data_IF_229597081489
#
_entry.id   IF_229597081489
#
_cell.length_a   1.000
_cell.length_b   1.000
_cell.length_c   1.000
_cell.angle_alpha   90.00
_cell.angle_beta   90.00
_cell.angle_gamma   90.00
#
_symmetry.space_group_name_H-M   'P 1'
#
loop_
_entity.id
_entity.type
_entity.pdbx_description
1 polymer ?
#
# COMPACT_ATOMS: atom_id res chain seq x y z
N UNK A 1 21.17 -8.52 7.46
CA UNK A 1 20.09 -8.42 7.40
C UNK A 1 18.99 -8.59 8.33
N UNK A 2 18.09 -8.36 8.69
CA UNK A 2 17.05 -8.70 9.80
C UNK A 2 16.71 -9.86 9.10
N UNK A 3 16.52 -10.97 9.97
CA UNK A 3 15.10 -12.07 9.70
C UNK A 3 13.69 -11.83 10.08
N UNK A 4 13.19 -12.54 9.27
CA UNK A 4 11.65 -12.30 9.37
C UNK A 4 11.29 -12.20 10.75
N UNK A 5 11.86 -13.29 11.76
CA UNK A 5 11.51 -13.00 12.96
C UNK A 5 11.55 -12.14 13.48
N UNK A 6 13.25 -11.67 13.67
CA UNK A 6 13.40 -10.25 14.37
C UNK A 6 12.48 -8.91 13.91
N UNK A 7 12.23 -9.00 12.72
CA UNK A 7 11.32 -8.02 12.24
C UNK A 7 9.76 -7.82 12.80
N UNK A 8 9.56 -9.43 13.20
CA UNK A 8 8.24 -9.66 13.85
C UNK A 8 8.32 -8.84 15.32
N UNK A 9 9.00 -8.79 15.95
CA UNK A 9 9.52 -8.40 17.58
C UNK A 9 9.85 -7.20 17.10
N UNK A 10 9.70 -6.39 16.09
CA UNK A 10 9.79 -5.36 16.53
C UNK A 10 8.52 -4.58 17.08
N UNK A 11 8.21 -3.57 17.95
CA UNK A 11 7.21 -3.32 18.40
C UNK A 11 6.21 -2.27 17.01
N UNK A 12 4.97 -2.17 17.16
CA UNK A 12 4.52 -0.93 16.14
C UNK A 12 5.01 0.09 16.60
N UNK A 13 5.33 0.52 18.12
CA UNK A 13 5.62 1.68 18.12
C UNK A 13 7.12 2.31 18.16
N UNK A 14 8.18 1.26 17.80
CA UNK A 14 9.10 1.43 16.87
C UNK A 14 8.85 1.69 15.49
N UNK A 15 7.78 0.88 14.77
CA UNK A 15 7.63 0.98 13.37
C UNK A 15 7.32 2.53 13.19
N UNK A 16 6.48 3.40 14.00
CA UNK A 16 6.04 3.89 13.86
C UNK A 16 7.00 5.54 14.00
N UNK A 17 8.27 5.28 14.06
CA UNK A 17 9.40 6.13 14.97
C UNK A 17 10.67 6.17 14.05
N UNK A 18 10.41 5.04 12.78
CA UNK A 18 11.31 4.84 12.05
C UNK A 18 11.31 6.40 10.95
N UNK A 19 12.70 7.04 10.95
CA UNK A 19 12.60 7.93 9.79
C UNK A 19 12.36 7.40 8.14
N UNK A 20 12.35 8.66 7.70
CA UNK A 20 12.19 7.98 6.26
C UNK A 20 13.49 7.46 5.15
N UNK A 21 14.39 7.86 5.88
CA UNK A 21 15.96 7.23 5.61
C UNK A 21 15.75 6.06 6.17
N UNK A 22 15.41 5.74 7.07
CA UNK A 22 15.52 4.14 7.04
C UNK A 22 14.83 3.43 6.67
N UNK A 23 13.58 3.47 6.98
CA UNK A 23 12.40 3.24 5.68
C UNK A 23 12.68 3.05 4.25
N UNK A 24 13.54 3.75 3.27
CA UNK A 24 13.78 3.86 2.46
C UNK A 24 15.33 2.78 2.18
N UNK A 25 15.98 2.48 3.26
CA UNK A 25 16.94 1.68 3.48
C UNK A 25 16.53 0.06 3.70
N UNK A 26 15.36 -0.33 4.06
CA UNK A 26 14.75 -1.35 3.91
C UNK A 26 15.02 -2.36 3.16
N UNK A 27 15.14 -3.49 3.05
CA UNK A 27 15.37 -4.63 1.68
C UNK A 27 13.60 -4.65 1.88
N UNK A 28 13.13 -5.07 0.25
CA UNK A 28 12.30 -5.74 -0.71
C UNK A 28 12.07 -7.28 0.52
N UNK A 29 13.03 -7.73 0.76
CA UNK A 29 12.90 -8.86 2.03
C UNK A 29 12.20 -8.86 3.54
N UNK A 30 12.95 -7.77 4.06
CA UNK A 30 12.44 -7.18 5.44
C UNK A 30 11.19 -6.37 5.19
N UNK A 31 10.65 -5.74 4.31
CA UNK A 31 9.41 -5.30 3.83
C UNK A 31 8.37 -6.66 4.13
N UNK A 32 8.79 -7.60 3.49
CA UNK A 32 7.69 -8.61 2.72
C UNK A 32 7.88 -9.57 4.06
N UNK A 33 8.88 -9.01 5.45
CA UNK A 33 8.54 -9.71 7.16
C UNK A 33 7.77 -8.48 7.95
N UNK A 34 7.23 -8.06 7.19
CA UNK A 34 6.22 -6.78 7.92
C UNK A 34 4.86 -7.59 8.12
N UNK A 35 4.58 -8.17 9.26
CA UNK A 35 2.71 -8.30 9.18
C UNK A 35 1.81 -6.85 8.85
N UNK A 36 0.72 -7.59 9.01
CA UNK A 36 -0.27 -6.01 8.78
C UNK A 36 -0.63 -5.30 9.75
N UNK A 37 0.02 -5.48 11.42
CA UNK A 37 0.09 -4.56 12.36
C UNK A 37 0.93 -3.42 12.27
N UNK A 38 2.20 -4.27 11.60
CA UNK A 38 3.97 -3.24 11.45
C UNK A 38 3.18 -2.14 10.28
N UNK A 39 2.66 -3.06 8.99
CA UNK A 39 2.50 -1.59 8.00
C UNK A 39 1.34 -0.90 8.23
N UNK A 40 -0.12 -1.01 9.60
CA UNK A 40 -0.50 -0.34 9.76
C UNK A 40 0.10 1.05 10.56
N UNK A 41 1.21 0.18 11.11
CA UNK A 41 1.88 1.56 12.55
C UNK A 41 2.65 2.12 11.28
N UNK A 42 2.60 1.97 10.37
CA UNK A 42 3.69 3.09 9.30
C UNK A 42 3.31 4.49 9.20
N UNK A 43 3.91 5.46 9.71
CA UNK A 43 3.21 6.59 9.00
C UNK A 43 2.97 7.18 7.65
N UNK A 44 1.96 8.13 7.13
CA UNK A 44 2.08 8.53 5.91
C UNK A 44 3.27 8.65 5.32
N UNK A 45 4.04 9.62 5.99
CA UNK A 45 5.53 10.12 5.47
C UNK A 45 6.35 8.75 4.91
N UNK A 46 6.33 7.34 5.72
CA UNK A 46 7.04 6.74 5.58
C UNK A 46 6.82 5.57 4.28
N UNK A 47 5.24 5.63 4.43
CA UNK A 47 4.56 4.94 3.06
C UNK A 47 4.93 5.86 1.71
N UNK A 48 5.24 7.39 1.99
CA UNK A 48 5.71 8.03 0.73
C UNK A 48 7.20 8.17 0.23
N UNK A 49 7.97 7.08 1.04
CA UNK A 49 9.35 6.96 0.35
C UNK A 49 9.65 5.87 0.14
N UNK A 50 8.58 4.90 0.31
CA UNK A 50 8.39 3.93 -0.27
C UNK A 50 9.13 3.67 -1.99
N UNK A 51 10.18 2.96 -2.29
CA UNK A 51 10.05 2.27 -3.47
C UNK A 51 8.77 2.05 -3.83
N UNK A 52 8.81 1.55 -5.42
CA UNK A 52 7.66 0.73 -6.12
C UNK A 52 8.30 -0.94 -5.77
N UNK A 53 9.78 -0.80 -5.69
CA UNK A 53 9.61 -2.58 -5.43
C UNK A 53 9.33 -3.17 -3.77
N UNK A 54 9.84 -2.22 -2.84
CA UNK A 54 9.21 -2.31 -1.51
C UNK A 54 7.96 -1.78 -1.51
N UNK A 55 6.90 -1.43 -2.03
CA UNK A 55 5.71 -1.53 -1.98
C UNK A 55 4.97 -2.56 -2.48
N UNK A 56 5.21 -3.31 -3.64
CA UNK A 56 5.16 -4.57 -4.14
C UNK A 56 5.48 -5.34 -3.03
N UNK A 57 6.22 -5.36 -2.39
CA UNK A 57 6.85 -6.67 -1.62
C UNK A 57 5.90 -6.23 -0.17
N UNK A 58 5.21 -5.67 0.01
CA UNK A 58 3.99 -5.55 1.13
C UNK A 58 2.92 -6.74 0.91
N UNK A 59 2.79 -7.22 -0.41
CA UNK A 59 2.27 -8.54 -1.16
C UNK A 59 0.41 -7.48 -0.52
N UNK A 60 -0.36 -8.64 -1.17
CA UNK A 60 -1.73 -8.51 -0.99
C UNK A 60 -2.31 -8.17 0.26
N UNK A 61 -1.70 -8.85 1.40
CA UNK A 61 -2.23 -8.83 2.81
C UNK A 61 -1.45 -7.49 3.70
N UNK A 62 -0.67 -6.80 3.56
CA UNK A 62 0.03 -5.74 3.50
C UNK A 62 -1.05 -4.55 2.88
N UNK A 63 -0.92 -4.46 1.32
CA UNK A 63 -1.80 -3.73 1.04
C UNK A 63 -3.44 -3.64 1.23
N UNK A 64 -3.86 -4.19 1.36
CA UNK A 64 -4.82 -4.94 2.08
C UNK A 64 -5.22 -4.01 3.46
N UNK A 65 -4.13 -4.04 3.66
CA UNK A 65 -4.15 -4.03 5.94
C UNK A 65 -3.76 -1.92 5.45
N UNK A 66 -2.97 -1.42 4.27
CA UNK A 66 -3.29 -0.38 4.63
C UNK A 66 -4.67 0.57 4.86
N UNK A 67 -3.99 1.93 5.73
CA UNK A 67 -5.25 2.60 6.11
C UNK A 67 -5.58 3.28 4.38
N UNK A 68 -6.50 4.11 4.47
CA UNK A 68 -7.25 5.30 3.27
C UNK A 68 -6.22 6.39 3.26
N UNK A 69 -5.49 6.69 4.29
CA UNK A 69 -4.02 8.39 4.18
C UNK A 69 -2.82 7.16 3.80
N UNK A 70 -2.27 6.06 4.57
CA UNK A 70 -1.59 5.42 3.99
C UNK A 70 -1.49 5.25 2.18
N UNK A 71 -2.80 4.77 2.04
CA UNK A 71 -2.94 4.82 0.31
C UNK A 71 -2.96 5.65 -0.53
N UNK A 72 -3.25 6.98 -0.09
CA UNK A 72 -3.29 8.00 -0.68
C UNK A 72 -1.74 8.89 -0.19
N UNK A 73 -0.97 8.12 0.39
CA UNK A 73 0.57 8.98 0.57
C UNK A 73 1.24 7.92 -0.51
N UNK A 74 0.64 6.87 -1.62
CA UNK A 74 1.47 6.21 -2.69
C UNK A 74 1.31 7.04 -3.74
N UNK A 75 2.76 6.73 -4.47
CA UNK A 75 2.91 7.91 -5.87
C UNK A 75 1.88 6.64 -7.00
N UNK A 76 1.53 7.74 -7.86
CA UNK A 76 1.01 6.81 -9.30
C UNK A 76 1.72 6.09 -9.42
N UNK A 77 3.14 6.09 -9.73
CA UNK A 77 4.20 5.14 -9.79
C UNK A 77 4.00 3.60 -9.14
N UNK A 78 3.61 3.90 -7.86
CA UNK A 78 3.57 2.32 -6.67
C UNK A 78 2.27 1.92 -7.84
N UNK A 79 1.08 2.96 -7.29
CA UNK A 79 -0.44 1.98 -7.65
C UNK A 79 0.13 1.74 -8.91
N UNK A 80 0.85 1.91 -10.19
CA UNK A 80 0.29 1.66 -11.33
C UNK A 80 1.49 -0.06 -11.56
N UNK A 81 1.96 -0.09 -10.03
CA UNK A 81 3.40 -1.01 -10.25
C UNK A 81 2.55 -2.10 -8.92
N UNK A 82 1.38 -2.47 -8.85
CA UNK A 82 1.04 -2.97 -7.95
C UNK A 82 0.61 -4.03 -8.73
N UNK A 83 0.26 -5.23 -8.20
CA UNK A 83 -0.47 -6.71 -9.09
C UNK A 83 -1.70 -6.75 -8.44
N UNK A 84 -2.77 -7.08 -9.62
CA UNK A 84 -4.10 -7.01 -9.51
C UNK A 84 -4.13 -7.90 -8.57
N UNK A 85 -3.38 -9.02 -7.77
CA UNK A 85 -4.15 -9.45 -6.34
C UNK A 85 -4.08 -7.99 -5.40
N UNK A 86 -3.02 -7.56 -5.64
CA UNK A 86 -2.58 -6.41 -4.30
C UNK A 86 -3.95 -4.79 -4.49
N UNK A 87 -4.23 -4.89 -6.24
CA UNK A 87 -5.52 -4.03 -6.01
C UNK A 87 -6.90 -4.90 -5.34
N UNK A 88 -7.12 -5.95 -5.58
CA UNK A 88 -8.24 -6.96 -5.28
C UNK A 88 -8.10 -6.85 -3.46
N UNK A 89 -6.85 -7.05 -2.87
CA UNK A 89 -6.75 -6.84 -1.52
C UNK A 89 -7.52 -5.44 -0.57
N UNK A 90 -7.75 -4.54 -1.74
CA UNK A 90 -8.09 -2.85 -1.17
C UNK A 90 -9.43 -3.23 -0.60
N UNK A 91 -9.52 -2.75 0.28
CA UNK A 91 -11.23 -2.69 0.48
C UNK A 91 -11.89 -1.43 -0.56
N UNK A 92 -13.42 -1.90 -0.14
CA UNK A 92 -14.36 -0.93 -0.72
C UNK A 92 -14.36 0.27 -0.32
N UNK A 93 -13.90 0.27 0.80
CA UNK A 93 -13.88 1.64 1.77
C UNK A 93 -12.84 1.98 1.52
N UNK A 94 -11.73 2.09 1.35
CA UNK A 94 -10.43 2.78 1.23
C UNK A 94 -10.65 2.68 -0.82
N UNK A 95 -11.12 1.61 -1.71
CA UNK A 95 -11.14 2.62 -2.74
C UNK A 95 -12.03 3.79 -3.01
N UNK A 96 -12.52 4.03 -2.08
CA UNK A 96 -14.27 4.85 -1.67
C UNK A 96 -13.18 6.01 -1.72
N UNK A 97 -12.20 6.49 -1.17
CA UNK A 97 -11.47 7.30 -0.39
C UNK A 97 -9.82 7.67 -1.65
N UNK A 98 -9.89 6.81 -2.42
CA UNK A 98 -8.71 6.49 -3.04
C UNK A 98 -8.88 8.47 -4.21
N UNK A 99 -7.91 8.82 -4.43
CA UNK A 99 -8.11 10.51 -5.38
C UNK A 99 -7.99 9.97 -6.61
N UNK A 100 -8.93 10.65 -7.41
CA UNK A 100 -8.71 10.87 -9.02
C UNK A 100 -7.45 10.42 -9.52
N UNK A 101 -6.52 10.89 -9.21
CA UNK A 101 -4.93 10.80 -9.99
C UNK A 101 -4.40 9.24 -9.48
N UNK A 102 -4.52 8.56 -7.86
CA UNK A 102 -4.48 7.15 -7.62
C UNK A 102 -5.45 6.12 -8.79
N UNK A 103 -6.39 6.80 -9.25
CA UNK A 103 -7.82 6.08 -10.09
C UNK A 103 -7.09 6.03 -11.60
N UNK A 104 -6.82 7.24 -11.74
CA UNK A 104 -6.08 7.31 -13.28
C UNK A 104 -4.88 6.78 -13.43
N UNK A 105 -4.28 6.16 -12.58
CA UNK A 105 -2.93 5.49 -12.61
C UNK A 105 -3.23 4.17 -12.49
N UNK A 106 -4.50 3.13 -12.04
CA UNK A 106 -4.58 1.96 -12.53
C UNK A 106 -4.19 1.80 -14.29
N UNK A 107 -3.37 0.49 -14.21
CA UNK A 107 -3.45 -0.06 -15.68
C UNK A 107 -4.99 -0.51 -15.56
N UNK A 108 -4.54 -0.73 -17.27
CA UNK A 108 -6.31 -1.58 -17.46
C UNK A 108 -6.55 -2.77 -17.09
N UNK A 109 -5.39 -3.54 -16.80
CA UNK A 109 -5.75 -5.00 -15.99
C UNK A 109 -5.90 -5.00 -14.15
N UNK A 110 -5.42 -3.95 -13.97
CA UNK A 110 -5.43 -3.61 -11.94
C UNK A 110 -7.14 -3.20 -12.19
N UNK A 111 -7.72 -1.88 -13.27
CA UNK A 111 -8.79 -1.79 -13.16
C UNK A 111 -10.25 -2.88 -13.82
N UNK A 112 -9.51 -4.15 -14.52
CA UNK A 112 -10.15 -4.87 -14.48
C UNK A 112 -10.81 -5.85 -13.09
N UNK A 113 -9.42 -6.20 -12.49
CA UNK A 113 -9.37 -6.55 -11.07
C UNK A 113 -10.21 -6.14 -10.07
N UNK A 114 -10.51 -4.60 -10.33
CA UNK A 114 -11.54 -4.25 -8.96
C UNK A 114 -12.83 -4.91 -9.38
N UNK A 115 -13.05 -5.41 -10.72
CA UNK A 115 -14.55 -5.86 -10.81
C UNK A 115 -15.90 -4.92 -10.72
N UNK A 116 -17.38 -5.85 -10.71
CA UNK A 116 -18.08 -4.86 -10.09
C UNK A 116 -18.55 -4.10 -9.10
N UNK A 117 -18.02 -4.93 -7.54
CA UNK A 117 -18.14 -4.48 -6.58
C UNK A 117 -17.04 -3.49 -6.24
N UNK A 118 -15.85 -3.60 -6.27
CA UNK A 118 -14.76 -2.41 -6.59
C UNK A 118 -15.56 -0.89 -7.26
N UNK A 119 -15.79 -1.04 -8.62
CA UNK A 119 -16.16 0.05 -9.35
C UNK A 119 -17.21 0.66 -8.80
N UNK A 120 -18.53 -0.17 -8.52
CA UNK A 120 -19.75 -0.06 -7.50
C UNK A 120 -19.09 0.92 -6.08
N UNK A 121 -17.91 0.81 -5.65
CA UNK A 121 -17.20 1.39 -4.47
C UNK A 121 -16.83 2.67 -4.62
N UNK A 122 -16.78 3.04 -6.27
CA UNK A 122 -15.87 4.14 -6.19
C UNK A 122 -16.94 5.40 -6.08
N UNK A 123 -16.41 6.61 -5.67
CA UNK A 123 -17.28 7.89 -6.22
C UNK A 123 -17.30 8.79 -7.20
N UNK A 124 -18.20 9.38 -7.36
CA UNK A 124 -18.65 9.99 -8.54
C UNK A 124 -17.52 10.95 -9.52
N UNK A 125 -16.54 11.20 -8.77
CA UNK A 125 -15.06 12.19 -8.97
C UNK A 125 -14.30 10.71 -9.65
N UNK A 126 -14.03 9.73 -9.03
CA UNK A 126 -13.46 9.13 -9.43
C UNK A 126 -13.67 7.81 -10.63
N UNK A 127 -14.96 7.71 -11.08
CA UNK A 127 -15.63 7.43 -12.14
C UNK A 127 -15.28 8.02 -13.40
N UNK A 128 -15.07 9.49 -13.04
CA UNK A 128 -14.93 10.73 -13.87
C UNK A 128 -13.87 10.85 -14.31
N UNK A 129 -12.43 10.05 -13.41
CA UNK A 129 -11.25 10.22 -13.93
C UNK A 129 -10.73 9.74 -14.99
#
# INVERSE_FOLDING_TARGET
ALTTAEIAAISTDNISTLTTAEVKALTTAQIAGLDTAHVQALGTAQVAVLSTAQAQALGAAGVGALTSDQLRALTTADVAALTTAEIQAISTTNLATLTTAEIGALTTAQAQALGATGIAALGSDQLRA
#
